data_IF_722042356000
#
_entry.id   IF_722042356000
#
_cell.length_a   1.000
_cell.length_b   1.000
_cell.length_c   1.000
_cell.angle_alpha   90.00
_cell.angle_beta   90.00
_cell.angle_gamma   90.00
#
_symmetry.space_group_name_H-M   'P 1'
#
loop_
_entity.id
_entity.type
_entity.pdbx_description
1 polymer ?
#
# COMPACT_ATOMS: atom_id res chain seq x y z
N UNK A 1 5.67 1.83 15.53
CA UNK A 1 5.25 1.95 14.37
C UNK A 1 3.63 2.29 14.40
N UNK A 2 3.50 3.66 13.31
CA UNK A 2 2.11 3.96 13.67
C UNK A 2 1.38 2.98 11.79
N UNK A 3 0.27 2.39 12.71
CA UNK A 3 -0.34 1.81 11.48
C UNK A 3 -0.65 2.77 10.07
N UNK A 4 -0.65 1.41 9.08
CA UNK A 4 -0.77 1.87 7.72
C UNK A 4 0.69 2.93 7.11
N UNK A 5 1.33 3.32 8.18
CA UNK A 5 2.61 3.97 7.31
C UNK A 5 3.09 3.60 6.05
N UNK A 6 2.92 2.08 5.99
CA UNK A 6 3.71 1.01 4.50
C UNK A 6 3.01 1.70 3.65
N UNK A 7 1.19 1.97 3.40
CA UNK A 7 0.70 2.07 2.51
C UNK A 7 0.77 3.87 2.18
N UNK A 8 0.95 4.68 3.16
CA UNK A 8 1.45 5.58 2.88
C UNK A 8 2.58 5.99 1.91
N UNK A 9 4.01 5.45 2.68
CA UNK A 9 5.41 5.21 1.66
C UNK A 9 5.15 4.86 0.31
N UNK A 10 4.08 3.50 0.33
CA UNK A 10 4.00 3.13 -1.17
C UNK A 10 3.31 3.97 -2.16
N UNK A 11 2.40 4.91 -1.83
CA UNK A 11 1.70 5.91 -2.50
C UNK A 11 2.66 6.62 -3.03
N UNK A 12 3.24 7.26 -2.02
CA UNK A 12 4.78 8.55 -2.42
C UNK A 12 5.58 7.89 -3.72
N UNK A 13 5.91 6.58 -2.85
CA UNK A 13 7.08 5.92 -3.93
C UNK A 13 6.53 6.00 -5.36
N UNK A 14 5.28 5.74 -5.79
CA UNK A 14 4.56 5.34 -7.20
C UNK A 14 4.15 6.74 -7.11
N UNK A 15 3.87 7.78 -6.21
CA UNK A 15 3.66 9.32 -6.86
C UNK A 15 5.07 9.97 -7.71
N UNK A 16 5.69 9.73 -6.90
CA UNK A 16 7.33 10.12 -7.13
C UNK A 16 7.55 9.55 -8.57
N UNK A 17 7.31 8.18 -9.04
CA UNK A 17 7.35 7.41 -10.53
C UNK A 17 6.65 8.01 -11.19
N UNK A 18 5.57 8.15 -11.15
CA UNK A 18 4.44 9.12 -11.68
C UNK A 18 4.69 10.08 -12.63
N UNK A 19 5.26 10.93 -11.51
CA UNK A 19 5.65 12.49 -11.40
C UNK A 19 6.80 12.50 -12.41
N UNK A 20 8.14 11.26 -12.25
CA UNK A 20 9.15 11.49 -13.18
C UNK A 20 9.07 10.73 -14.15
N UNK A 21 8.14 9.71 -14.30
CA UNK A 21 7.90 9.31 -15.65
C UNK A 21 7.63 10.42 -16.84
N UNK A 22 6.46 11.30 -16.22
CA UNK A 22 6.03 12.45 -17.03
C UNK A 22 7.30 13.71 -17.25
N UNK A 23 8.16 13.47 -17.10
CA UNK A 23 9.12 14.48 -17.29
C UNK A 23 10.56 13.73 -17.79
N UNK A 24 10.15 12.10 -18.23
CA UNK A 24 10.91 11.75 -19.11
C UNK A 24 11.87 10.66 -18.33
N UNK A 25 12.05 10.44 -17.05
CA UNK A 25 12.21 9.33 -16.84
C UNK A 25 11.90 8.23 -16.98
N UNK A 26 12.72 7.10 -17.35
CA UNK A 26 12.69 5.75 -17.89
C UNK A 26 12.33 5.01 -16.56
N UNK A 27 13.62 4.92 -15.55
CA UNK A 27 13.11 4.20 -14.31
C UNK A 27 13.91 5.21 -13.27
N UNK A 28 13.74 5.14 -11.96
CA UNK A 28 13.91 5.66 -10.89
C UNK A 28 14.41 4.65 -9.88
N UNK A 29 15.78 5.13 -9.46
CA UNK A 29 16.10 3.76 -8.34
C UNK A 29 15.52 4.02 -6.90
N UNK A 30 16.06 2.94 -6.21
CA UNK A 30 15.11 3.07 -5.26
C UNK A 30 16.23 3.73 -3.70
N UNK A 31 17.07 4.72 -4.24
CA UNK A 31 17.94 5.70 -3.66
C UNK A 31 17.22 6.87 -3.69
N UNK A 32 17.10 6.98 -5.06
CA UNK A 32 16.07 8.39 -5.24
C UNK A 32 14.79 8.49 -4.54
N UNK A 33 14.11 7.29 -4.66
CA UNK A 33 12.46 7.22 -4.08
C UNK A 33 12.70 7.09 -2.58
N UNK A 34 13.64 6.66 -2.14
CA UNK A 34 14.12 6.81 -0.65
C UNK A 34 14.79 8.40 -0.23
N UNK A 35 14.94 9.05 -0.74
CA UNK A 35 15.14 10.35 -0.74
C UNK A 35 13.85 11.52 -0.89
N UNK A 36 13.20 10.97 -1.64
CA UNK A 36 12.22 11.12 -1.93
C UNK A 36 10.99 11.66 -0.69
N UNK A 37 10.85 10.33 0.07
CA UNK A 37 10.19 10.02 0.96
C UNK A 37 10.91 10.25 2.26
N UNK A 38 11.90 10.25 2.19
CA UNK A 38 12.89 10.52 3.29
C UNK A 38 13.35 8.98 4.35
N UNK A 39 13.40 8.12 3.65
CA UNK A 39 13.27 6.73 4.29
C UNK A 39 14.34 5.96 4.04
N UNK A 40 14.67 5.24 4.63
CA UNK A 40 15.67 4.04 4.64
C UNK A 40 15.42 3.49 3.29
N UNK A 41 16.22 2.84 2.29
CA UNK A 41 16.08 2.51 0.73
C UNK A 41 15.81 1.38 0.85
N UNK A 42 16.23 0.17 1.70
CA UNK A 42 15.97 -1.05 2.37
C UNK A 42 14.38 -1.06 2.76
N UNK A 43 13.31 -0.06 2.90
CA UNK A 43 12.01 0.25 3.39
C UNK A 43 11.51 0.10 2.24
N UNK A 44 11.96 1.10 1.37
CA UNK A 44 11.46 1.05 -0.33
C UNK A 44 11.72 0.52 -1.47
N UNK A 45 12.58 -0.61 -1.20
CA UNK A 45 12.99 -1.48 -2.14
C UNK A 45 12.10 -2.94 -1.47
N UNK A 46 12.05 -3.04 -0.05
CA UNK A 46 10.59 -3.90 0.13
C UNK A 46 9.23 -3.54 -0.53
N UNK A 47 8.56 -2.34 -0.26
CA UNK A 47 7.83 -1.96 -0.66
C UNK A 47 7.65 -1.95 -2.33
N UNK A 48 8.35 -1.67 -3.18
CA UNK A 48 8.72 -1.59 -4.58
C UNK A 48 8.56 -3.00 -4.87
N UNK A 49 9.06 -4.24 -4.02
CA UNK A 49 9.23 -5.90 -4.42
C UNK A 49 7.40 -6.49 -4.39
N UNK A 50 6.91 -5.68 -3.42
CA UNK A 50 5.41 -5.72 -2.82
C UNK A 50 4.94 -5.59 -4.23
N UNK A 51 5.05 -4.19 -4.92
CA UNK A 51 4.21 -3.31 -6.23
C UNK A 51 4.53 -4.29 -6.84
N UNK A 52 5.67 -4.58 -7.65
CA UNK A 52 6.12 -5.61 -8.62
C UNK A 52 5.60 -6.75 -8.52
N UNK A 53 5.27 -7.54 -7.66
CA UNK A 53 4.39 -8.57 -7.17
C UNK A 53 2.58 -8.59 -7.64
N UNK A 54 2.31 -7.32 -6.93
CA UNK A 54 0.90 -6.91 -7.32
C UNK A 54 0.75 -6.74 -9.31
N UNK A 55 2.17 -5.98 -9.83
CA UNK A 55 1.70 -5.61 -11.21
C UNK A 55 1.50 -4.04 -11.24
N UNK A 56 1.57 -3.51 -9.79
CA UNK A 56 1.66 -2.06 -10.26
C UNK A 56 3.10 -1.49 -10.69
N UNK A 57 4.37 -1.85 -10.49
CA UNK A 57 5.56 -1.27 -11.09
C UNK A 57 6.14 -2.57 -12.11
N UNK A 58 7.12 -2.10 -12.34
CA UNK A 58 8.15 -3.09 -13.25
C UNK A 58 9.56 -2.69 -12.62
N UNK A 59 10.43 -3.89 -12.92
CA UNK A 59 11.89 -3.38 -11.99
C UNK A 59 12.81 -3.60 -13.17
N UNK A 60 14.14 -3.23 -13.18
CA UNK A 60 15.25 -3.06 -13.82
C UNK A 60 16.71 -2.90 -13.13
N UNK A 61 17.48 -4.25 -13.36
CA UNK A 61 18.63 -4.60 -12.24
C UNK A 61 19.69 -3.74 -13.44
N UNK A 62 20.44 -3.46 -11.97
CA UNK A 62 21.93 -3.42 -12.75
C UNK A 62 21.77 -1.42 -13.06
N UNK A 63 22.94 -0.96 -13.58
CA UNK A 63 23.05 0.25 -14.05
C UNK A 63 22.12 1.01 -14.46
N UNK A 64 21.60 2.13 -13.84
CA UNK A 64 20.22 2.80 -14.87
C UNK A 64 18.61 2.02 -14.16
N UNK A 65 18.53 1.23 -13.94
CA UNK A 65 17.89 0.70 -13.20
C UNK A 65 16.90 0.98 -12.31
N UNK A 66 16.24 0.23 -11.67
CA UNK A 66 15.32 1.05 -10.71
C UNK A 66 13.76 0.32 -10.76
N UNK A 67 12.86 0.96 -10.54
CA UNK A 67 11.49 1.11 -11.35
C UNK A 67 10.89 2.29 -11.94
N UNK A 68 9.59 1.48 -12.44
CA UNK A 68 8.38 2.63 -13.25
C UNK A 68 7.26 1.66 -12.91
N UNK A 69 6.15 2.77 -13.32
CA UNK A 69 4.88 2.01 -12.97
C UNK A 69 4.39 0.84 -14.19
N UNK A 70 4.12 -0.08 -14.41
CA UNK A 70 3.60 -0.89 -15.15
C UNK A 70 2.16 -0.58 -15.90
N UNK A 71 1.43 0.72 -15.20
CA UNK A 71 0.17 0.89 -16.15
C UNK A 71 0.53 2.57 -15.95
N UNK A 72 -0.28 3.03 -17.14
CA UNK A 72 -0.80 4.24 -16.43
C UNK A 72 -1.25 5.00 -15.12
N UNK A 73 -1.04 6.15 -14.68
CA UNK A 73 -1.61 6.29 -13.61
C UNK A 73 -3.26 6.19 -13.25
N UNK A 74 -3.59 6.83 -14.10
CA UNK A 74 -5.01 6.45 -14.22
C UNK A 74 -5.74 5.39 -14.11
N UNK A 75 -5.25 4.18 -13.92
CA UNK A 75 -5.12 2.83 -14.15
C UNK A 75 -4.74 1.93 -12.82
N UNK A 76 -4.36 2.88 -12.28
CA UNK A 76 -3.77 2.23 -10.70
C UNK A 76 -4.85 2.70 -9.45
N UNK A 77 -5.83 2.11 -9.66
CA UNK A 77 -6.74 2.68 -8.17
C UNK A 77 -5.86 2.72 -6.54
N UNK A 78 -5.72 3.58 -5.77
CA UNK A 78 -5.09 3.25 -4.50
C UNK A 78 -5.36 1.97 -3.88
N UNK A 79 -6.19 0.96 -4.03
CA UNK A 79 -6.50 -0.31 -3.64
C UNK A 79 -5.89 -0.98 -4.17
N UNK A 80 -4.99 -1.07 -5.55
CA UNK A 80 -4.15 -1.87 -5.53
C UNK A 80 -2.85 -1.76 -4.81
N UNK A 81 -2.49 -0.40 -4.66
CA UNK A 81 -1.22 -0.23 -3.59
C UNK A 81 -1.39 -0.78 -2.52
N UNK A 82 -2.86 -0.69 -1.99
CA UNK A 82 -2.78 -0.92 -0.39
C UNK A 82 -2.96 -2.60 -0.50
N UNK A 83 -3.65 -3.56 -1.50
CA UNK A 83 -3.53 -4.43 -1.90
C UNK A 83 -2.02 -5.09 -1.28
N UNK A 84 -1.34 -4.72 -2.19
CA UNK A 84 0.02 -5.14 -2.25
C UNK A 84 0.81 -5.23 -1.42
N UNK A 85 0.84 -3.87 -0.19
CA UNK A 85 1.68 -3.60 0.58
C UNK A 85 1.34 -4.42 1.97
N UNK A 86 -0.18 -4.29 2.10
CA UNK A 86 -1.09 -4.71 3.14
C UNK A 86 -1.10 -6.42 3.76
N UNK A 87 -0.50 -6.65 4.79
CA UNK A 87 -0.09 -8.25 4.64
C UNK A 87 -1.55 -9.19 4.34
N UNK A 88 -2.80 -8.77 4.97
CA UNK A 88 -3.53 -9.49 5.32
C UNK A 88 -5.09 -8.65 4.76
N UNK A 89 -4.67 -7.66 4.28
CA UNK A 89 -5.98 -6.55 3.94
C UNK A 89 -6.89 -5.72 4.82
N UNK A 90 -6.78 -6.52 6.17
CA UNK A 90 -7.32 -6.02 7.29
C UNK A 90 -7.27 -4.61 7.61
N UNK A 91 -7.58 -4.05 7.87
CA UNK A 91 -8.07 -2.35 8.51
C UNK A 91 -7.89 -2.55 10.05
N UNK A 92 -8.75 -3.61 10.64
CA UNK A 92 -8.95 -3.76 12.28
C UNK A 92 -8.78 -5.23 12.37
N UNK A 93 -8.21 -5.48 13.73
CA UNK A 93 -7.64 -6.89 13.76
C UNK A 93 -8.33 -7.29 15.30
N UNK A 94 -8.93 -8.28 15.66
CA UNK A 94 -8.81 -8.80 16.78
C UNK A 94 -7.43 -8.90 17.67
N UNK A 95 -7.82 -8.59 19.10
CA UNK A 95 -6.70 -8.95 19.98
C UNK A 95 -6.76 -10.53 20.21
N UNK A 96 -5.31 -10.46 19.96
CA UNK A 96 -4.56 -12.41 20.18
C UNK A 96 -5.36 -13.00 21.03
N UNK A 97 -6.12 -12.74 22.35
CA UNK A 97 -5.35 -13.18 23.32
C UNK A 97 -6.85 -14.22 23.96
N UNK A 98 -6.72 -15.26 24.33
CA UNK A 98 -7.62 -16.26 24.36
C UNK A 98 -8.66 -16.08 25.45
N UNK A 99 -9.89 -16.80 25.04
CA UNK A 99 -11.20 -16.40 25.32
C UNK A 99 -10.90 -16.89 26.70
N UNK A 100 -11.47 -16.06 27.79
CA UNK A 100 -12.16 -16.46 29.08
C UNK A 100 -13.62 -17.21 29.10
N UNK A 101 -12.88 -18.81 29.37
CA UNK A 101 -14.39 -19.35 29.06
C UNK A 101 -15.57 -19.29 30.31
N UNK A 102 -15.00 -18.72 31.43
CA UNK A 102 -15.56 -17.84 32.45
C UNK A 102 -17.00 -16.69 32.56
N UNK A 103 -16.66 -16.09 30.87
CA UNK A 103 -16.81 -14.74 30.80
C UNK A 103 -17.71 -14.64 29.58
N UNK A 104 -19.02 -14.37 29.32
CA UNK A 104 -19.76 -15.05 27.92
C UNK A 104 -19.33 -13.59 26.74
N UNK A 105 -18.82 -12.58 27.60
CA UNK A 105 -18.33 -11.56 26.57
C UNK A 105 -16.89 -12.17 25.87
N UNK A 106 -16.16 -12.13 26.97
CA UNK A 106 -14.81 -13.13 25.96
C UNK A 106 -15.21 -13.88 25.14
N UNK A 107 -16.16 -14.88 25.30
CA UNK A 107 -16.42 -16.20 24.29
C UNK A 107 -16.71 -15.50 23.21
N UNK A 108 -17.94 -14.26 23.12
CA UNK A 108 -18.61 -13.84 21.95
C UNK A 108 -18.23 -12.94 21.18
N UNK A 109 -17.43 -12.19 21.70
CA UNK A 109 -16.81 -10.76 21.32
C UNK A 109 -16.30 -10.72 19.60
N UNK A 110 -15.42 -12.17 19.69
CA UNK A 110 -14.75 -11.61 18.38
C UNK A 110 -16.43 -12.35 17.16
N UNK A 111 -17.31 -13.38 17.55
CA UNK A 111 -18.15 -13.38 16.47
C UNK A 111 -19.02 -12.16 16.51
N UNK A 112 -19.29 -11.16 17.82
CA UNK A 112 -19.95 -10.09 17.48
C UNK A 112 -19.42 -9.09 16.91
N UNK A 113 -17.97 -8.86 16.56
CA UNK A 113 -17.08 -8.22 16.15
C UNK A 113 -17.06 -8.16 14.51
N UNK A 114 -16.88 -9.47 14.13
CA UNK A 114 -16.55 -9.71 12.80
C UNK A 114 -17.18 -9.11 11.47
N UNK A 115 -18.51 -9.04 11.96
CA UNK A 115 -19.61 -8.51 10.48
C UNK A 115 -18.81 -6.67 10.61
N UNK A 116 -18.78 -6.36 11.93
CA UNK A 116 -18.40 -5.21 11.82
C UNK A 116 -17.37 -4.85 11.05
N UNK A 117 -16.19 -5.39 11.50
CA UNK A 117 -14.72 -5.44 10.75
C UNK A 117 -14.42 -5.57 9.43
N UNK A 118 -15.30 -6.51 8.93
CA UNK A 118 -15.70 -6.78 7.56
C UNK A 118 -15.95 -5.55 6.70
N UNK A 119 -16.92 -5.30 7.45
CA UNK A 119 -17.81 -4.01 6.89
C UNK A 119 -16.94 -2.58 6.47
N UNK A 120 -16.13 -2.59 7.72
CA UNK A 120 -14.94 -1.66 7.95
C UNK A 120 -13.69 -1.91 6.39
N UNK A 121 -13.73 -2.98 6.02
CA UNK A 121 -13.02 -3.68 4.98
C UNK A 121 -13.27 -3.02 4.07
N UNK A 122 -14.74 -3.29 3.60
CA UNK A 122 -15.52 -3.34 2.14
C UNK A 122 -15.14 -1.81 2.45
N UNK A 123 -15.83 -1.10 3.22
CA UNK A 123 -15.90 0.77 3.04
C UNK A 123 -14.14 1.17 3.00
N UNK A 124 -13.08 0.74 3.06
CA UNK A 124 -12.19 1.09 2.98
C UNK A 124 -11.89 0.83 1.35
N UNK A 125 -12.31 -0.56 0.86
CA UNK A 125 -12.08 -1.24 -0.72
C UNK A 125 -12.78 -0.26 -1.25
N UNK A 126 -13.75 0.16 -0.75
CA UNK A 126 -14.96 0.66 -2.20
C UNK A 126 -14.41 2.63 -2.16
N UNK A 127 -13.46 2.55 -1.40
CA UNK A 127 -12.91 4.09 -1.38
C UNK A 127 -11.92 4.14 -1.61
N UNK A 128 -10.84 3.25 -1.39
CA UNK A 128 -9.81 3.35 -2.20
C UNK A 128 -9.57 2.39 -3.54
N UNK A 129 -11.01 2.13 -4.39
CA UNK A 129 -10.94 1.80 -5.41
C UNK A 129 -11.46 2.69 -6.26
N UNK A 130 -11.77 4.05 -6.03
CA UNK A 130 -12.83 4.98 -6.59
C UNK A 130 -11.02 6.45 -6.68
N UNK A 131 -10.08 6.06 -6.15
CA UNK A 131 -8.97 6.94 -6.23
C UNK A 131 -7.93 6.85 -6.92
N UNK A 132 -7.94 6.85 -7.96
CA UNK A 132 -6.50 6.33 -8.90
C UNK A 132 -5.25 7.25 -8.32
N UNK A 133 -4.19 7.00 -8.75
CA UNK A 133 -2.48 7.46 -8.59
C UNK A 133 -2.63 9.07 -9.55
N UNK A 134 -3.35 8.61 -10.49
CA UNK A 134 -3.45 9.60 -11.68
C UNK A 134 -3.92 11.27 -10.40
N UNK A 135 -5.34 10.52 -9.55
CA UNK A 135 -6.12 11.59 -8.82
C UNK A 135 -5.08 12.25 -7.61
N UNK A 136 -3.88 11.19 -6.84
CA UNK A 136 -3.30 12.40 -6.28
C UNK A 136 -2.38 12.69 -6.55
N UNK A 137 -2.10 12.62 -7.83
CA UNK A 137 -0.87 13.47 -8.56
C UNK A 137 -1.02 14.55 -8.90
N UNK A 138 -2.43 15.03 -9.49
CA UNK A 138 -3.36 15.92 -9.80
C UNK A 138 -3.25 16.93 -8.47
N UNK A 139 -3.38 16.78 -7.51
CA UNK A 139 -3.20 17.29 -5.88
C UNK A 139 -1.90 17.91 -5.35
N UNK A 140 -0.72 17.73 -6.39
CA UNK A 140 0.32 18.17 -5.84
C UNK A 140 0.80 18.82 -6.87
#
# INVERSE_FOLDING_TARGET
MVANSRFSVAVHAATTLAYRQARGAEYVSSEELAASVRTNPVVVRRIIRALARAGVVATKEGKGGGARLARPPRRIPLLRIYQAVEDNGRVLTHHPNRPNPACRVSCGIKGALAPVFGAVDDAVARMLGRVTLADVLDRI
#
